data_IF_861161638108
#
_entry.id   IF_861161638108
#
_cell.length_a   1.000
_cell.length_b   1.000
_cell.length_c   1.000
_cell.angle_alpha   90.00
_cell.angle_beta   90.00
_cell.angle_gamma   90.00
#
_symmetry.space_group_name_H-M   'P 1'
#
loop_
_entity.id
_entity.type
_entity.pdbx_description
1 polymer ?
#
# COMPACT_ATOMS: atom_id res chain seq x y z
N UNK A 1 -25.21 -16.59 4.06
CA UNK A 1 -23.96 -16.61 3.75
C UNK A 1 -23.43 -17.42 2.40
N UNK A 2 -22.28 -17.15 2.13
CA UNK A 2 -21.52 -17.97 1.07
C UNK A 2 -20.28 -18.31 1.94
N UNK A 3 -19.20 -18.89 1.24
CA UNK A 3 -18.29 -19.60 1.78
C UNK A 3 -17.22 -18.20 1.25
N UNK A 4 -16.17 -17.75 1.68
CA UNK A 4 -15.29 -16.96 0.97
C UNK A 4 -14.04 -18.01 0.39
N UNK A 5 -14.38 -18.26 -0.76
CA UNK A 5 -12.74 -18.99 -1.44
C UNK A 5 -11.66 -18.60 -0.63
N UNK A 6 -10.67 -19.62 -0.76
CA UNK A 6 -9.51 -19.54 -0.39
C UNK A 6 -8.53 -18.92 -1.21
N UNK A 7 -8.70 -17.41 -1.70
CA UNK A 7 -7.83 -16.66 -2.03
C UNK A 7 -7.57 -15.51 -1.46
N UNK A 8 -6.46 -14.78 -2.10
CA UNK A 8 -6.16 -13.29 -1.67
C UNK A 8 -7.47 -12.28 -1.62
N UNK A 9 -8.00 -11.97 -0.87
CA UNK A 9 -9.09 -10.81 -0.49
C UNK A 9 -8.76 -9.23 -0.11
N UNK A 10 -8.21 -8.23 -0.70
CA UNK A 10 -7.95 -6.96 -0.17
C UNK A 10 -9.04 -6.21 0.61
N UNK A 11 -10.17 -6.64 0.29
CA UNK A 11 -11.80 -6.33 1.41
C UNK A 11 -11.83 -7.17 2.78
N UNK A 12 -11.98 -6.24 3.35
CA UNK A 12 -12.86 -6.86 4.73
C UNK A 12 -14.29 -6.57 4.76
N UNK A 13 -15.11 -7.60 5.95
CA UNK A 13 -16.10 -7.46 5.88
C UNK A 13 -16.26 -6.20 6.72
N UNK A 14 -17.11 -5.01 6.49
CA UNK A 14 -17.36 -4.33 6.83
C UNK A 14 -18.55 -4.46 8.13
N UNK A 15 -19.28 -5.61 8.49
CA UNK A 15 -20.38 -6.17 9.21
C UNK A 15 -19.88 -5.69 10.58
N UNK A 16 -18.77 -6.07 10.78
CA UNK A 16 -18.23 -6.02 12.58
C UNK A 16 -18.43 -4.32 12.99
N UNK A 17 -18.59 -3.75 11.98
CA UNK A 17 -18.06 -2.12 12.15
C UNK A 17 -19.84 -1.58 12.26
N UNK A 18 -20.98 -2.30 11.24
CA UNK A 18 -21.80 -1.90 11.09
C UNK A 18 -22.92 -2.71 12.57
N UNK A 19 -22.55 -3.39 12.79
CA UNK A 19 -23.49 -4.27 14.11
C UNK A 19 -22.46 -3.98 15.37
N UNK A 20 -21.36 -2.96 15.68
CA UNK A 20 -20.60 -2.60 16.21
C UNK A 20 -19.80 -3.81 17.65
N UNK A 21 -19.63 -4.81 16.64
CA UNK A 21 -19.00 -6.39 16.98
C UNK A 21 -17.78 -6.40 17.43
N UNK A 22 -17.20 -4.93 16.92
CA UNK A 22 -15.59 -4.82 16.56
C UNK A 22 -14.97 -3.86 15.62
N UNK A 23 -13.51 -4.15 14.87
CA UNK A 23 -13.46 -3.37 14.14
C UNK A 23 -12.79 -4.15 12.75
N UNK A 24 -12.50 -3.43 12.05
CA UNK A 24 -11.91 -3.80 10.77
C UNK A 24 -10.78 -3.99 11.34
N UNK A 25 -9.37 -4.91 10.72
CA UNK A 25 -8.00 -5.06 10.63
C UNK A 25 -7.83 -4.04 9.60
N UNK A 26 -7.93 -2.70 9.41
CA UNK A 26 -7.60 -1.99 8.40
C UNK A 26 -6.84 -0.76 9.47
N UNK A 27 -5.60 -0.42 8.48
CA UNK A 27 -5.10 0.93 9.69
C UNK A 27 -5.45 2.19 8.53
N UNK A 28 -5.50 1.79 7.46
CA UNK A 28 -5.59 3.03 6.49
C UNK A 28 -6.81 2.45 5.02
N UNK A 29 -6.97 3.48 4.34
CA UNK A 29 -7.50 2.98 3.16
C UNK A 29 -6.87 3.57 2.01
N UNK A 30 -7.24 3.11 0.59
CA UNK A 30 -6.26 3.68 -0.54
C UNK A 30 -7.11 3.85 -1.90
N UNK A 31 -7.38 5.00 -2.36
CA UNK A 31 -8.20 5.07 -3.39
C UNK A 31 -7.45 5.70 -4.59
N UNK A 32 -7.09 5.12 -5.84
CA UNK A 32 -6.35 5.50 -7.07
C UNK A 32 -7.65 5.77 -8.14
N UNK A 33 -6.85 7.11 -8.99
CA UNK A 33 -7.94 7.51 -10.38
C UNK A 33 -7.47 7.59 -10.94
N UNK A 34 -7.15 6.84 -12.19
CA UNK A 34 -6.50 7.16 -13.64
C UNK A 34 -7.88 8.36 -14.19
N UNK A 35 -7.05 8.86 -14.47
CA UNK A 35 -7.54 10.62 -15.27
C UNK A 35 -7.16 10.63 -17.12
N UNK A 36 -6.41 9.73 -17.27
CA UNK A 36 -5.97 9.40 -18.64
C UNK A 36 -6.69 9.63 -19.86
N UNK A 37 -8.09 9.11 -19.52
CA UNK A 37 -9.09 9.39 -20.44
C UNK A 37 -9.34 10.73 -20.40
N UNK A 38 -10.03 11.33 -19.63
CA UNK A 38 -9.92 13.00 -19.51
C UNK A 38 -9.28 13.84 -20.12
N UNK A 39 -9.27 14.15 -21.56
CA UNK A 39 -8.91 15.17 -22.66
C UNK A 39 -8.13 16.00 -21.44
N UNK A 40 -9.08 16.79 -20.73
CA UNK A 40 -8.70 18.43 -20.62
C UNK A 40 -7.86 17.93 -19.09
N UNK A 41 -7.79 17.07 -18.19
CA UNK A 41 -7.38 16.62 -17.44
C UNK A 41 -5.81 16.08 -17.57
N UNK A 42 -5.81 15.27 -18.83
CA UNK A 42 -4.59 14.73 -19.41
C UNK A 42 -3.91 15.74 -19.74
N UNK A 43 -4.18 17.10 -19.90
CA UNK A 43 -2.62 18.47 -20.50
C UNK A 43 -1.91 18.68 -18.83
N UNK A 44 -2.33 18.25 -17.94
CA UNK A 44 -1.50 18.37 -16.51
C UNK A 44 -0.42 17.44 -16.52
N UNK A 45 -0.33 16.18 -17.55
CA UNK A 45 0.59 15.55 -17.51
C UNK A 45 1.26 15.70 -18.81
N UNK A 46 2.58 14.68 -18.44
CA UNK A 46 3.40 14.95 -19.55
C UNK A 46 2.92 13.54 -20.63
N UNK A 47 2.44 12.15 -20.55
CA UNK A 47 2.16 11.59 -20.85
C UNK A 47 1.18 10.32 -19.95
N UNK A 48 0.06 9.46 -20.92
CA UNK A 48 -0.83 9.08 -20.46
C UNK A 48 -0.46 8.28 -18.92
N UNK A 49 0.67 7.99 -19.01
CA UNK A 49 1.02 6.59 -17.57
C UNK A 49 1.10 7.57 -16.73
N UNK A 50 1.27 8.81 -16.44
CA UNK A 50 1.19 9.83 -15.59
C UNK A 50 0.23 10.48 -15.34
N UNK A 51 -0.50 10.28 -15.79
CA UNK A 51 -2.04 10.44 -15.26
C UNK A 51 -3.01 9.81 -14.15
N UNK A 52 -2.36 9.49 -13.15
CA UNK A 52 -2.56 8.98 -11.89
C UNK A 52 -2.72 9.60 -10.64
N UNK A 53 -3.34 9.71 -9.91
CA UNK A 53 -3.11 10.01 -8.50
C UNK A 53 -3.94 8.75 -7.48
N UNK A 54 -3.40 8.84 -6.42
CA UNK A 54 -3.21 7.84 -5.37
C UNK A 54 -3.78 8.25 -3.95
N UNK A 55 -4.41 8.03 -3.22
CA UNK A 55 -5.06 8.69 -2.35
C UNK A 55 -5.17 7.68 -0.90
N UNK A 56 -4.17 7.97 0.32
CA UNK A 56 -4.24 7.21 1.38
C UNK A 56 -4.89 8.12 2.50
N UNK A 57 -6.11 7.67 3.57
CA UNK A 57 -6.72 7.84 4.53
C UNK A 57 -6.20 6.87 5.83
N UNK A 58 -5.54 7.38 6.86
CA UNK A 58 -5.34 6.78 8.01
C UNK A 58 -6.38 7.10 8.86
N UNK A 59 -7.75 7.68 8.97
CA UNK A 59 -8.55 7.61 9.54
C UNK A 59 -8.81 9.33 10.38
N UNK A 60 -7.26 10.32 10.11
CA UNK A 60 -6.92 11.28 10.49
C UNK A 60 -6.82 12.11 9.13
N UNK A 61 -5.29 11.88 8.78
CA UNK A 61 -4.73 12.33 7.62
C UNK A 61 -5.13 11.68 6.18
N UNK A 62 -5.07 12.74 5.45
CA UNK A 62 -5.48 12.16 3.69
C UNK A 62 -4.31 12.90 2.69
N UNK A 63 -3.54 11.95 2.46
CA UNK A 63 -2.54 12.32 1.55
C UNK A 63 -3.08 11.90 0.33
N UNK A 64 -2.39 12.68 -0.90
CA UNK A 64 -2.81 12.71 -1.99
C UNK A 64 -1.71 12.48 -3.02
N UNK A 65 -1.05 11.69 -3.85
CA UNK A 65 -0.24 11.82 -4.81
C UNK A 65 -0.74 11.55 -5.89
N UNK A 66 0.09 12.79 -6.37
CA UNK A 66 -0.30 13.01 -8.04
C UNK A 66 0.70 12.63 -8.91
N UNK A 67 0.98 12.05 -9.72
CA UNK A 67 2.17 11.65 -10.52
C UNK A 67 2.74 12.79 -11.00
N UNK A 68 4.02 13.31 -11.09
CA UNK A 68 4.82 14.55 -11.49
C UNK A 68 4.40 15.44 -11.18
N UNK A 69 3.52 15.90 -10.15
CA UNK A 69 3.26 16.78 -9.05
C UNK A 69 3.61 16.86 -7.65
N UNK A 70 3.25 17.82 -6.95
CA UNK A 70 3.55 17.68 -5.60
C UNK A 70 2.71 17.45 -4.74
N UNK A 71 2.89 16.73 -3.64
CA UNK A 71 1.66 16.25 -2.83
C UNK A 71 1.15 16.58 -2.58
N UNK A 72 -0.16 16.64 -1.96
CA UNK A 72 -1.34 17.22 -0.95
C UNK A 72 -1.12 16.29 0.22
N UNK A 73 -1.70 17.40 1.30
CA UNK A 73 -2.13 16.61 2.64
C UNK A 73 -3.11 17.53 3.65
N UNK A 74 -3.82 16.63 4.16
CA UNK A 74 -4.86 17.28 4.99
C UNK A 74 -5.34 16.64 6.25
N UNK A 75 -5.58 17.49 7.01
CA UNK A 75 -5.60 17.27 8.40
C UNK A 75 -6.85 17.02 9.28
N UNK A 76 -7.98 16.00 8.27
CA UNK A 76 -9.15 16.05 8.42
C UNK A 76 -10.13 16.01 9.89
N UNK A 77 -9.10 16.07 11.27
CA UNK A 77 -9.52 16.96 12.36
C UNK A 77 -9.69 17.97 12.75
N UNK A 78 -8.64 19.16 12.07
CA UNK A 78 -9.19 20.08 12.09
C UNK A 78 -9.41 21.02 10.70
N UNK A 79 -9.19 20.01 9.88
CA UNK A 79 -10.00 20.80 8.53
C UNK A 79 -10.60 19.95 7.35
N UNK A 80 -12.41 19.76 8.08
CA UNK A 80 -12.86 18.30 7.50
C UNK A 80 -13.17 18.86 5.88
N UNK A 81 -12.94 20.12 5.49
CA UNK A 81 -13.53 20.72 4.67
C UNK A 81 -12.32 20.22 3.51
N UNK A 82 -11.58 19.93 4.18
CA UNK A 82 -9.95 20.30 2.56
C UNK A 82 -9.71 21.56 2.19
N UNK A 83 -9.51 22.44 3.01
CA UNK A 83 -9.67 23.62 2.35
C UNK A 83 -8.22 24.04 2.63
N UNK A 84 -7.43 23.19 3.49
CA UNK A 84 -5.59 23.53 4.07
C UNK A 84 -4.91 22.83 3.21
N UNK A 85 -4.32 23.06 1.79
CA UNK A 85 -3.03 21.82 1.77
C UNK A 85 -1.83 22.15 2.29
N UNK A 86 -1.64 21.14 3.54
CA UNK A 86 -0.42 20.88 4.15
C UNK A 86 0.91 20.48 2.99
N UNK A 87 0.32 20.24 2.16
CA UNK A 87 1.85 19.48 1.19
C UNK A 87 2.89 19.72 1.05
N UNK A 88 3.06 21.27 1.24
CA UNK A 88 4.61 22.04 1.16
C UNK A 88 4.59 22.38 2.99
N UNK A 89 4.18 21.86 3.86
CA UNK A 89 4.51 22.48 5.00
C UNK A 89 5.70 21.73 5.67
N UNK A 90 6.60 22.49 6.00
CA UNK A 90 7.64 21.99 6.33
C UNK A 90 7.49 21.71 7.96
N UNK A 91 6.59 21.69 8.72
CA UNK A 91 5.82 21.49 10.24
C UNK A 91 5.35 20.16 9.87
N UNK A 92 5.11 19.63 8.73
CA UNK A 92 4.11 18.54 8.90
C UNK A 92 5.21 17.62 8.28
N UNK A 93 6.22 17.80 7.80
CA UNK A 93 7.37 16.84 6.77
C UNK A 93 7.14 15.36 7.31
N UNK A 94 7.12 15.07 8.77
CA UNK A 94 6.98 14.02 8.93
C UNK A 94 5.92 13.10 8.69
N UNK A 95 4.96 14.07 8.90
CA UNK A 95 3.56 13.44 8.52
C UNK A 95 3.81 12.68 6.69
N UNK A 96 3.93 14.04 6.11
CA UNK A 96 4.51 13.86 4.55
C UNK A 96 4.75 12.25 4.06
N UNK A 97 6.16 12.11 4.82
CA UNK A 97 7.16 10.96 4.85
C UNK A 97 6.29 9.17 5.40
N UNK A 98 5.48 9.63 6.35
CA UNK A 98 4.57 8.77 7.10
C UNK A 98 3.63 8.17 5.58
N UNK A 99 2.65 8.83 5.90
CA UNK A 99 1.62 8.86 4.56
C UNK A 99 2.22 8.25 3.16
N UNK A 100 3.62 8.93 3.12
CA UNK A 100 3.89 8.29 1.47
C UNK A 100 4.87 7.11 1.93
N UNK A 101 5.68 6.51 3.19
CA UNK A 101 5.70 5.08 2.99
C UNK A 101 4.70 4.44 3.04
N UNK A 102 3.68 4.59 3.94
CA UNK A 102 2.33 4.05 4.14
C UNK A 102 1.87 3.55 2.43
N UNK A 103 1.77 4.62 1.49
CA UNK A 103 1.17 4.30 0.52
C UNK A 103 2.55 3.21 -0.38
N UNK A 104 3.54 3.87 -0.24
CA UNK A 104 4.48 2.90 -1.28
C UNK A 104 4.69 1.59 -0.81
N UNK A 105 4.57 1.32 0.73
CA UNK A 105 4.14 0.13 1.22
C UNK A 105 3.54 -0.83 0.75
N UNK A 106 2.09 -0.14 0.79
CA UNK A 106 0.93 -0.64 -0.09
C UNK A 106 1.25 -0.98 -1.42
N UNK A 107 1.63 -0.28 -2.29
CA UNK A 107 1.92 -0.39 -3.59
C UNK A 107 3.14 -1.71 -4.00
N UNK A 108 3.72 -1.54 -3.34
CA UNK A 108 5.42 -2.41 -2.89
C UNK A 108 4.25 -4.16 -2.46
N UNK A 109 3.16 -4.41 -2.07
CA UNK A 109 3.11 -5.29 -1.51
C UNK A 109 1.65 -5.81 -2.17
N UNK A 110 1.79 -5.24 -3.17
CA UNK A 110 0.46 -5.44 -4.18
C UNK A 110 0.65 -6.75 -5.14
N UNK A 111 0.39 -7.77 -5.32
CA UNK A 111 -0.18 -8.09 -6.50
C UNK A 111 0.59 -9.01 -7.34
N UNK A 112 1.73 -9.86 -6.82
CA UNK A 112 2.13 -10.97 -7.29
C UNK A 112 1.76 -12.27 -7.50
N UNK A 113 0.95 -11.72 -6.03
CA UNK A 113 0.08 -13.56 -6.00
C UNK A 113 -1.59 -13.40 -5.90
N UNK A 114 -2.32 -13.43 -6.79
CA UNK A 114 -3.98 -13.22 -6.81
C UNK A 114 -4.60 -14.18 -6.35
N UNK A 115 -4.12 -15.59 -6.78
CA UNK A 115 -4.71 -16.85 -6.65
C UNK A 115 -3.84 -18.14 -5.37
N UNK A 116 -2.90 -17.49 -4.38
CA UNK A 116 -2.97 -18.15 -3.64
C UNK A 116 -2.29 -17.33 -2.61
N UNK A 117 -2.98 -17.68 -1.34
CA UNK A 117 -2.90 -17.30 -0.50
C UNK A 117 -1.41 -17.56 0.39
N UNK A 118 -1.00 -16.72 1.45
CA UNK A 118 -0.14 -16.62 2.52
C UNK A 118 0.07 -18.16 2.91
N UNK A 119 -0.47 -18.11 3.51
CA UNK A 119 -1.28 -19.80 4.45
C UNK A 119 -1.06 -20.90 3.65
N UNK A 120 -1.47 -20.88 2.36
CA UNK A 120 -1.29 -22.02 1.37
C UNK A 120 0.12 -22.03 1.29
N UNK A 121 0.57 -21.02 0.48
CA UNK A 121 2.08 -20.95 0.15
C UNK A 121 3.28 -21.46 1.52
N UNK A 122 2.85 -21.27 2.74
CA UNK A 122 3.98 -21.71 4.08
C UNK A 122 3.15 -23.12 4.33
N UNK A 123 2.09 -23.13 3.94
CA UNK A 123 1.66 -25.18 4.06
C UNK A 123 2.08 -25.89 2.66
N UNK A 124 2.20 -24.74 1.39
CA UNK A 124 2.52 -25.76 0.02
C UNK A 124 4.31 -26.29 0.42
N UNK A 125 4.67 -27.16 0.09
CA UNK A 125 5.98 -27.69 -0.25
C UNK A 125 6.50 -27.23 -1.71
N UNK A 126 7.39 -26.08 -1.58
CA UNK A 126 8.07 -25.94 -2.63
C UNK A 126 8.51 -26.75 -3.24
N UNK A 127 8.83 -27.31 -4.51
CA UNK A 127 9.43 -28.57 -4.93
C UNK A 127 10.90 -28.36 -5.56
N UNK A 128 10.94 -27.69 -4.96
CA UNK A 128 12.66 -26.67 -5.25
C UNK A 128 13.69 -27.46 -4.28
N UNK A 129 14.27 -28.57 -4.75
CA UNK A 129 15.06 -29.39 -3.82
C UNK A 129 16.55 -27.80 -3.26
N UNK A 130 16.65 -27.96 -1.40
CA UNK A 130 16.92 -27.03 -1.10
C UNK A 130 18.54 -26.65 -1.39
N UNK A 131 18.89 -27.47 -2.90
CA UNK A 131 19.97 -27.60 -3.11
C UNK A 131 20.38 -26.54 -4.67
N UNK A 132 19.14 -26.32 -4.94
CA UNK A 132 19.22 -25.17 -6.21
C UNK A 132 19.76 -24.02 -6.15
N UNK A 133 19.47 -23.41 -4.65
CA UNK A 133 19.60 -22.65 -4.51
C UNK A 133 19.26 -20.99 -4.66
N UNK A 134 18.26 -20.46 -4.19
CA UNK A 134 17.92 -19.01 -5.09
C UNK A 134 18.19 -17.87 -4.74
N UNK A 135 18.90 -17.21 -5.45
CA UNK A 135 19.17 -16.03 -6.02
C UNK A 135 18.26 -15.04 -5.27
N UNK A 136 18.65 -14.46 -3.91
CA UNK A 136 17.89 -13.60 -3.33
C UNK A 136 18.46 -12.05 -2.97
N UNK A 137 19.09 -12.02 -4.12
CA UNK A 137 20.01 -10.73 -4.18
C UNK A 137 21.15 -10.83 -2.80
N UNK A 138 21.85 -11.80 -2.61
CA UNK A 138 23.25 -11.69 -1.84
C UNK A 138 24.40 -12.24 -2.63
N UNK A 139 25.45 -11.51 -2.32
CA UNK A 139 26.36 -11.64 -3.39
C UNK A 139 27.53 -12.84 -2.78
N UNK A 140 27.56 -13.07 -1.46
CA UNK A 140 28.10 -14.00 -0.94
C UNK A 140 27.92 -15.06 -0.02
N UNK A 141 28.49 -15.81 0.59
CA UNK A 141 28.12 -16.94 1.70
C UNK A 141 27.88 -16.53 3.25
N UNK A 142 28.78 -14.76 2.85
CA UNK A 142 29.33 -13.86 4.36
C UNK A 142 27.92 -13.01 4.53
N UNK A 143 27.66 -12.45 3.77
CA UNK A 143 26.14 -11.57 3.75
C UNK A 143 25.07 -12.25 4.16
N UNK A 144 25.07 -13.32 3.40
CA UNK A 144 23.46 -14.35 3.48
C UNK A 144 23.99 -14.97 4.51
N UNK A 145 24.82 -15.63 5.67
CA UNK A 145 25.23 -16.24 7.21
C UNK A 145 24.80 -15.03 7.88
N UNK A 146 25.19 -13.36 7.64
CA UNK A 146 25.10 -12.21 8.65
C UNK A 146 23.82 -12.06 8.59
N UNK A 147 23.08 -12.13 7.68
CA UNK A 147 21.45 -12.00 7.18
C UNK A 147 20.62 -12.99 7.42
N UNK A 148 20.65 -13.62 7.84
CA UNK A 148 20.12 -15.33 8.78
C UNK A 148 20.59 -15.03 10.42
N UNK A 149 21.47 -14.88 10.58
CA UNK A 149 21.76 -14.07 11.80
C UNK A 149 21.08 -13.34 12.47
N UNK A 150 20.49 -12.28 12.25
CA UNK A 150 19.54 -11.62 12.49
C UNK A 150 18.37 -11.31 12.16
N UNK A 151 17.76 -12.56 11.74
CA UNK A 151 16.14 -12.41 11.54
C UNK A 151 15.27 -12.76 13.44
N UNK A 152 14.23 -12.07 13.39
CA UNK A 152 14.17 -12.47 14.77
C UNK A 152 13.22 -14.03 14.65
N UNK A 153 13.35 -14.66 15.44
CA UNK A 153 12.13 -15.85 15.85
C UNK A 153 10.73 -15.58 15.53
#
# INVERSE_FOLDING_TARGET
GGEVPDHILEGYSLMPEIYATGKTPRDFVISEYDYSARPHLRQLSKNAKSCSLTMVFDGRWKFIWVEGHRPMLYDLESDPEEVMDLGDSKKHQTQIERMREMMFTWARQQHTRVAISDAQIETGRCHDDAEDGVYLGFWDETELNAWRQNQPE
#
